data_IF_427243574116
#
_entry.id   IF_427243574116
#
_cell.length_a   1.000
_cell.length_b   1.000
_cell.length_c   1.000
_cell.angle_alpha   90.00
_cell.angle_beta   90.00
_cell.angle_gamma   90.00
#
_symmetry.space_group_name_H-M   'P 1'
#
loop_
_entity.id
_entity.type
_entity.pdbx_description
1 polymer ?
#
# COMPACT_ATOMS: atom_id res chain seq x y z
N UNK A 1 24.65 -2.94 5.00
CA UNK A 1 23.69 -2.71 3.84
C UNK A 1 22.32 -3.71 4.65
N UNK A 2 21.25 -3.06 4.79
CA UNK A 2 19.80 -3.64 5.54
C UNK A 2 19.50 -4.29 4.32
N UNK A 3 18.74 -4.97 5.70
CA UNK A 3 18.30 -6.61 4.77
C UNK A 3 16.79 -6.21 4.60
N UNK A 4 16.44 -7.46 3.70
CA UNK A 4 14.91 -7.23 3.71
C UNK A 4 14.57 -8.56 3.99
N UNK A 5 13.70 -8.99 4.86
CA UNK A 5 13.10 -10.42 5.32
C UNK A 5 11.81 -10.24 4.70
N UNK A 6 11.35 -11.32 3.71
CA UNK A 6 9.61 -11.45 3.20
C UNK A 6 9.56 -12.89 4.32
N UNK A 7 8.47 -13.06 4.59
CA UNK A 7 7.91 -14.21 5.44
C UNK A 7 6.13 -13.95 4.85
N UNK A 8 5.37 -15.18 5.28
CA UNK A 8 4.29 -15.58 4.98
C UNK A 8 4.32 -16.38 3.08
N UNK A 9 3.89 -15.85 2.39
CA UNK A 9 3.50 -16.56 0.80
C UNK A 9 4.49 -16.57 0.09
N UNK A 10 5.89 -15.69 0.20
CA UNK A 10 7.24 -15.51 -0.18
C UNK A 10 8.11 -15.53 1.36
N UNK A 11 8.95 -16.58 1.26
CA UNK A 11 10.13 -16.55 2.36
C UNK A 11 11.27 -16.41 1.45
N UNK A 12 11.98 -15.41 2.06
CA UNK A 12 13.08 -15.20 0.97
C UNK A 12 14.28 -13.91 2.11
N UNK A 13 15.26 -13.61 1.97
CA UNK A 13 16.29 -12.89 2.46
C UNK A 13 16.35 -11.76 1.41
N UNK A 14 16.86 -10.83 1.58
CA UNK A 14 18.03 -9.94 0.50
C UNK A 14 18.56 -8.87 1.00
N UNK A 15 19.42 -8.31 0.51
CA UNK A 15 19.97 -7.04 1.11
C UNK A 15 19.66 -6.04 0.18
N UNK A 16 19.79 -4.92 0.88
CA UNK A 16 19.43 -3.70 0.04
C UNK A 16 19.89 -2.51 0.18
N UNK A 17 21.20 -2.36 -1.35
CA UNK A 17 22.12 -1.06 -1.23
C UNK A 17 21.88 0.57 -1.49
N UNK A 18 21.02 1.06 -1.08
CA UNK A 18 20.81 2.38 -1.30
C UNK A 18 19.11 2.41 -0.55
N UNK A 19 19.19 3.44 0.43
CA UNK A 19 18.26 4.06 0.85
C UNK A 19 16.90 3.05 1.73
N UNK A 20 17.92 2.42 2.48
CA UNK A 20 17.35 2.08 3.70
C UNK A 20 18.42 1.68 4.96
N UNK A 21 18.07 2.05 6.01
CA UNK A 21 18.72 1.62 7.29
C UNK A 21 18.85 1.26 8.03
N UNK A 22 18.20 0.11 7.99
CA UNK A 22 17.52 -0.61 9.18
C UNK A 22 16.93 -1.66 8.59
N UNK A 23 16.80 -3.10 8.54
CA UNK A 23 16.61 -4.46 8.50
C UNK A 23 14.81 -3.87 8.42
N UNK A 24 14.63 -4.57 7.45
CA UNK A 24 12.69 -4.71 7.41
C UNK A 24 12.17 -5.92 7.64
N UNK A 25 10.97 -6.56 7.70
CA UNK A 25 10.64 -7.48 7.72
C UNK A 25 8.97 -7.20 6.97
N UNK A 26 8.74 -8.00 6.00
CA UNK A 26 7.52 -7.69 5.33
C UNK A 26 6.79 -9.07 5.33
N UNK A 27 5.56 -9.11 5.73
CA UNK A 27 4.68 -10.24 5.63
C UNK A 27 3.65 -10.35 4.39
N UNK A 28 4.22 -11.42 3.64
CA UNK A 28 3.73 -11.30 2.52
C UNK A 28 2.36 -12.23 2.39
N UNK A 29 1.11 -11.82 1.98
CA UNK A 29 0.08 -12.38 1.85
C UNK A 29 -0.48 -12.18 0.20
N UNK A 30 -1.91 -12.92 -0.10
CA UNK A 30 -2.29 -13.23 -0.67
C UNK A 30 -3.69 -12.76 -0.49
N UNK A 31 -4.67 -11.64 -1.68
CA UNK A 31 -5.92 -12.14 -1.62
C UNK A 31 -6.28 -12.31 -2.86
N UNK A 32 -7.50 -13.05 -2.91
CA UNK A 32 -8.00 -13.83 -4.38
C UNK A 32 -9.36 -13.84 -3.96
N UNK A 33 -9.86 -14.05 -5.13
CA UNK A 33 -11.30 -13.59 -6.20
C UNK A 33 -11.46 -14.31 -6.84
N UNK A 34 -12.25 -14.90 -7.36
CA UNK A 34 -13.04 -15.58 -8.76
C UNK A 34 -11.35 -15.91 -9.73
N UNK A 35 -10.90 -16.61 -8.87
CA UNK A 35 -9.72 -16.79 -9.47
C UNK A 35 -8.42 -16.11 -10.28
N UNK A 36 -8.90 -14.90 -9.60
CA UNK A 36 -8.17 -13.53 -9.40
C UNK A 36 -6.76 -13.45 -8.31
N UNK A 37 -5.80 -13.60 -8.27
CA UNK A 37 -4.94 -13.55 -7.21
C UNK A 37 -4.07 -11.78 -7.20
N UNK A 38 -3.99 -11.35 -6.10
CA UNK A 38 -3.26 -10.10 -5.86
C UNK A 38 -2.49 -10.44 -4.42
N UNK A 39 -1.33 -9.90 -4.70
CA UNK A 39 -0.41 -9.96 -3.22
C UNK A 39 -0.33 -8.71 -3.00
N UNK A 40 -0.23 -8.35 -1.52
CA UNK A 40 -0.05 -7.21 -0.60
C UNK A 40 1.15 -7.55 0.26
N UNK A 41 1.53 -6.59 0.86
CA UNK A 41 2.51 -6.90 1.66
C UNK A 41 2.19 -5.93 3.42
N UNK A 42 2.33 -6.54 4.49
CA UNK A 42 2.23 -5.82 5.62
C UNK A 42 4.14 -5.82 5.98
N UNK A 43 3.99 -4.43 6.59
CA UNK A 43 5.91 -3.89 7.27
C UNK A 43 5.88 -2.35 7.32
N UNK A 44 6.76 -2.52 7.88
CA UNK A 44 7.33 -0.83 8.13
C UNK A 44 8.22 -0.31 6.96
N UNK A 45 7.47 0.75 6.18
CA UNK A 45 8.13 1.16 4.91
C UNK A 45 8.79 2.58 4.99
N UNK A 46 8.28 3.52 6.25
CA UNK A 46 8.22 4.63 6.30
C UNK A 46 9.42 5.51 5.93
N UNK A 47 10.30 4.83 6.07
CA UNK A 47 12.02 5.71 6.40
C UNK A 47 12.50 4.92 5.22
N UNK A 48 12.03 4.10 4.09
CA UNK A 48 12.75 3.39 2.87
C UNK A 48 12.66 4.61 1.55
N UNK A 49 13.37 5.28 0.94
CA UNK A 49 13.46 5.92 0.26
C UNK A 49 12.33 5.12 -0.99
N UNK A 50 11.93 6.04 -2.06
CA UNK A 50 11.81 6.04 -3.25
C UNK A 50 12.43 4.47 -4.06
N UNK A 51 13.40 5.00 -4.66
CA UNK A 51 14.39 3.43 -4.69
C UNK A 51 14.68 2.54 -3.95
N UNK A 52 14.60 2.36 -2.87
CA UNK A 52 14.81 1.27 -1.98
C UNK A 52 13.08 0.50 -2.04
N UNK A 53 12.30 1.07 -2.16
CA UNK A 53 11.08 0.72 -2.66
C UNK A 53 10.73 0.25 -3.76
N UNK A 54 11.23 0.63 -5.06
CA UNK A 54 10.89 0.34 -6.57
C UNK A 54 11.92 -1.00 -6.15
N UNK A 55 13.05 -1.05 -5.86
CA UNK A 55 14.18 -2.40 -5.77
C UNK A 55 13.29 -3.12 -4.70
N UNK A 56 12.44 -2.97 -3.92
CA UNK A 56 12.00 -4.01 -3.06
C UNK A 56 11.12 -5.06 -3.62
N UNK A 57 9.81 -3.75 -4.33
CA UNK A 57 8.64 -4.09 -5.21
C UNK A 57 9.61 -5.16 -6.60
N UNK A 58 10.53 -4.88 -7.12
CA UNK A 58 11.04 -5.86 -8.12
C UNK A 58 11.75 -7.12 -7.50
N UNK A 59 12.13 -6.99 -6.22
CA UNK A 59 12.58 -8.20 -5.96
C UNK A 59 11.17 -9.14 -5.55
N UNK A 60 10.40 -8.81 -4.84
CA UNK A 60 9.56 -9.58 -4.28
C UNK A 60 8.33 -9.93 -5.52
N UNK A 61 8.25 -9.32 -6.41
CA UNK A 61 7.90 -9.61 -7.72
C UNK A 61 8.72 -10.98 -8.34
N UNK A 62 10.10 -10.72 -8.32
CA UNK A 62 10.97 -11.71 -8.88
C UNK A 62 10.25 -12.83 -8.14
N UNK A 63 10.98 -13.26 -6.80
CA UNK A 63 10.84 -14.36 -6.14
C UNK A 63 9.01 -14.78 -6.12
N UNK A 64 8.23 -13.92 -6.40
CA UNK A 64 6.79 -14.78 -6.80
C UNK A 64 6.64 -15.18 -7.82
N UNK A 65 7.25 -14.18 -9.09
CA UNK A 65 7.64 -15.22 -10.61
C UNK A 65 7.98 -16.70 -10.51
N UNK A 66 9.01 -16.60 -9.30
CA UNK A 66 10.06 -17.60 -9.31
C UNK A 66 9.40 -19.00 -8.81
N UNK A 67 8.56 -18.72 -8.16
CA UNK A 67 7.83 -19.93 -7.51
C UNK A 67 6.25 -20.07 -8.43
N UNK A 68 6.25 -20.04 -9.43
CA UNK A 68 5.37 -19.64 -10.54
C UNK A 68 3.79 -19.19 -9.70
N UNK A 69 4.18 -18.44 -9.01
CA UNK A 69 2.57 -17.63 -8.48
C UNK A 69 2.70 -16.43 -9.30
N UNK A 70 0.97 -16.01 -9.98
CA UNK A 70 1.03 -15.07 -10.80
C UNK A 70 0.73 -13.41 -10.10
N UNK A 71 1.56 -12.33 -11.06
CA UNK A 71 1.67 -11.34 -9.74
C UNK A 71 0.32 -10.60 -10.84
N UNK A 72 -1.46 -10.56 -10.90
CA UNK A 72 -1.56 -9.84 -11.22
C UNK A 72 -1.85 -8.85 -10.67
N UNK A 73 -0.88 -7.58 -10.77
CA UNK A 73 -1.56 -6.32 -10.35
C UNK A 73 -1.21 -5.66 -11.49
N UNK A 74 -2.44 -5.65 -12.14
CA UNK A 74 -2.87 -4.50 -13.36
C UNK A 74 -4.23 -3.46 -12.65
N UNK A 75 -4.87 -2.57 -12.94
CA UNK A 75 -5.91 -1.34 -12.88
C UNK A 75 -6.86 -2.07 -12.90
N UNK A 76 -6.84 -3.19 -13.84
CA UNK A 76 -8.30 -4.11 -14.36
C UNK A 76 -8.68 -4.68 -12.81
N UNK A 77 -7.78 -5.77 -12.71
CA UNK A 77 -7.66 -6.48 -11.34
C UNK A 77 -7.97 -5.67 -10.43
N UNK A 78 -7.40 -5.15 -9.91
CA UNK A 78 -7.60 -3.95 -8.57
C UNK A 78 -9.48 -3.67 -8.78
N UNK A 79 -9.54 -3.24 -9.60
CA UNK A 79 -11.01 -2.21 -9.86
C UNK A 79 -11.74 -3.39 -9.63
N UNK A 80 -11.93 -4.71 -10.53
CA UNK A 80 -12.89 -5.53 -9.94
C UNK A 80 -12.94 -5.95 -8.08
N UNK A 81 -11.52 -6.26 -7.95
CA UNK A 81 -11.66 -6.31 -6.21
C UNK A 81 -12.13 -5.17 -5.48
N UNK A 82 -11.78 -3.98 -6.19
CA UNK A 82 -12.42 -3.12 -5.26
C UNK A 82 -13.90 -3.31 -5.63
N UNK A 83 -14.24 -3.19 -6.71
CA UNK A 83 -15.81 -3.16 -6.81
C UNK A 83 -16.73 -4.33 -5.68
N UNK A 84 -16.12 -5.55 -5.47
CA UNK A 84 -15.92 -6.50 -4.82
C UNK A 84 -16.07 -6.56 -3.02
N UNK A 85 -15.50 -5.08 -2.89
CA UNK A 85 -14.91 -5.08 -1.63
C UNK A 85 -13.96 -5.75 -0.87
N UNK A 86 -12.86 -6.63 -1.34
CA UNK A 86 -12.22 -7.41 -1.40
C UNK A 86 -11.16 -6.62 -0.08
N UNK A 87 -10.63 -6.90 1.36
CA UNK A 87 -9.88 -6.51 2.21
C UNK A 87 -8.34 -7.12 1.66
N UNK A 88 -7.13 -6.13 2.11
CA UNK A 88 -7.59 -4.83 2.14
C UNK A 88 -7.46 -4.02 0.99
N UNK A 89 -7.45 -4.85 0.01
CA UNK A 89 -7.55 -4.43 -1.50
C UNK A 89 -8.50 -3.01 -1.75
N UNK A 90 -9.72 -2.81 -1.28
CA UNK A 90 -10.60 -2.21 -1.33
C UNK A 90 -10.33 -0.77 -0.19
N UNK A 91 -9.83 -0.81 0.94
CA UNK A 91 -8.80 -0.11 1.91
C UNK A 91 -7.83 0.91 0.40
N UNK A 92 -7.01 0.25 0.09
CA UNK A 92 -6.11 0.57 -0.03
C UNK A 92 -6.37 1.40 -1.72
N UNK A 93 -7.41 0.90 -2.27
CA UNK A 93 -8.02 1.94 -3.92
C UNK A 93 -8.56 2.69 -3.31
N UNK A 94 -9.57 2.37 -2.26
CA UNK A 94 -10.05 3.89 -1.93
C UNK A 94 -9.19 4.65 -1.12
N UNK A 95 -8.24 4.80 -1.01
CA UNK A 95 -7.18 5.73 -0.71
C UNK A 95 -7.01 6.83 -1.87
N UNK A 96 -6.49 5.34 -3.36
CA UNK A 96 -5.66 5.84 -4.24
C UNK A 96 -6.81 6.92 -4.61
N UNK A 97 -8.13 6.42 -5.01
CA UNK A 97 -8.94 7.64 -5.16
C UNK A 97 -9.14 8.56 -4.85
N UNK A 98 -9.21 8.50 -3.55
CA UNK A 98 -9.26 10.02 -2.36
C UNK A 98 -8.42 11.10 -2.75
N UNK A 99 -7.53 10.39 -2.68
CA UNK A 99 -5.74 11.19 -2.80
C UNK A 99 -6.02 11.91 -4.47
N UNK A 100 -6.37 10.88 -5.59
CA UNK A 100 -6.38 11.38 -7.03
C UNK A 100 -7.50 12.18 -6.89
N UNK A 101 -8.92 12.66 -6.20
CA UNK A 101 -10.03 12.94 -6.26
C UNK A 101 -9.45 14.63 -5.60
N UNK A 102 -8.56 14.56 -4.55
CA UNK A 102 -8.16 15.73 -3.70
C UNK A 102 -7.57 16.60 -4.90
N UNK A 103 -6.02 15.77 -5.50
CA UNK A 103 -5.21 16.45 -6.78
C UNK A 103 -6.29 17.06 -7.57
N UNK A 104 -7.17 16.55 -8.18
CA UNK A 104 -8.42 17.00 -9.20
C UNK A 104 -9.46 18.25 -8.20
N UNK A 105 -9.55 18.02 -7.12
CA UNK A 105 -10.83 18.65 -6.27
C UNK A 105 -10.14 20.40 -5.74
N UNK A 106 -8.78 20.38 -6.24
CA UNK A 106 -8.18 22.28 -5.82
C UNK A 106 -9.13 22.65 -6.48
N UNK A 107 -9.63 22.77 -7.25
CA UNK A 107 -10.99 23.09 -8.25
C UNK A 107 -12.56 23.48 -7.81
N UNK A 108 -12.68 22.40 -7.09
CA UNK A 108 -14.27 21.98 -6.51
C UNK A 108 -14.67 21.81 -4.71
N UNK A 109 -15.23 22.52 -3.84
CA UNK A 109 -14.95 22.70 -2.35
C UNK A 109 -15.59 20.74 -1.94
N UNK A 110 -15.11 20.15 -1.31
CA UNK A 110 -15.24 18.79 -0.55
C UNK A 110 -16.47 18.91 0.23
N UNK A 111 -17.54 17.87 0.02
CA UNK A 111 -18.35 17.70 0.88
C UNK A 111 -17.90 16.81 2.00
N UNK A 112 -18.77 17.35 3.03
CA UNK A 112 -18.43 17.05 4.68
C UNK A 112 -18.21 15.23 4.90
N UNK A 113 -19.42 14.88 4.05
CA UNK A 113 -19.75 13.41 4.54
C UNK A 113 -18.48 12.45 3.83
N UNK A 114 -18.04 12.38 2.97
CA UNK A 114 -16.80 11.91 2.40
C UNK A 114 -15.52 11.70 3.28
N UNK A 115 -15.22 12.65 3.78
CA UNK A 115 -13.95 13.28 5.06
C UNK A 115 -13.94 11.92 5.72
N UNK A 116 -15.20 11.70 6.55
CA UNK A 116 -14.99 10.66 7.61
C UNK A 116 -14.94 9.03 7.21
N UNK A 117 -15.28 8.94 6.36
CA UNK A 117 -14.62 7.73 5.49
C UNK A 117 -13.63 7.41 5.14
N UNK A 118 -12.82 8.79 4.65
CA UNK A 118 -11.57 8.84 3.78
C UNK A 118 -10.71 8.98 4.88
N UNK A 119 -10.66 9.87 6.18
CA UNK A 119 -10.09 9.32 7.26
C UNK A 119 -9.79 8.03 7.51
N UNK A 120 -10.78 7.32 7.68
CA UNK A 120 -10.94 5.88 8.50
C UNK A 120 -9.98 4.60 7.11
N UNK A 121 -10.21 4.82 6.37
CA UNK A 121 -9.76 4.04 5.24
C UNK A 121 -7.95 4.64 5.36
N UNK A 122 -7.45 6.00 5.46
CA UNK A 122 -6.34 6.24 5.63
C UNK A 122 -5.48 5.74 6.95
N UNK A 123 -6.43 5.64 8.10
CA UNK A 123 -5.89 4.67 9.22
C UNK A 123 -5.97 3.66 9.24
N UNK A 124 -6.93 3.13 8.40
CA UNK A 124 -6.55 1.28 8.23
C UNK A 124 -5.34 0.97 7.35
N UNK A 125 -4.99 1.78 6.67
CA UNK A 125 -3.83 1.64 5.50
C UNK A 125 -2.65 1.66 6.60
N UNK A 126 -2.46 2.92 6.85
CA UNK A 126 -1.25 3.77 7.82
C UNK A 126 -1.23 2.68 9.39
N UNK A 127 -1.99 2.52 9.44
CA UNK A 127 -1.94 1.37 10.88
C UNK A 127 -1.80 0.09 11.28
N UNK A 128 -2.38 -0.29 9.89
CA UNK A 128 -2.11 -1.48 9.49
C UNK A 128 -0.90 -1.95 8.60
N UNK A 129 -0.03 -0.76 8.25
CA UNK A 129 1.18 -0.66 7.34
C UNK A 129 0.99 -1.27 6.28
N UNK A 130 0.12 -1.63 5.83
CA UNK A 130 -0.47 -2.70 4.40
C UNK A 130 -0.41 -1.58 2.95
N UNK A 131 0.22 -2.38 2.07
CA UNK A 131 0.41 -1.68 0.65
C UNK A 131 0.46 -2.87 -0.44
N UNK A 132 -0.14 -2.61 -1.57
CA UNK A 132 -0.09 -3.37 -2.50
C UNK A 132 1.58 -4.11 -3.41
N UNK A 133 2.31 -4.82 -3.74
CA UNK A 133 3.02 -5.12 -3.94
C UNK A 133 3.33 -4.75 -5.62
N UNK A 134 3.11 -3.79 -5.72
CA UNK A 134 4.09 -3.14 -6.55
C UNK A 134 4.54 -1.39 -6.56
N UNK A 135 5.67 -1.22 -7.72
CA UNK A 135 6.24 0.17 -7.38
C UNK A 135 5.52 0.80 -7.05
N UNK A 136 4.41 1.44 -7.71
CA UNK A 136 3.52 2.78 -7.99
C UNK A 136 2.34 2.53 -6.59
N UNK A 137 2.12 1.28 -5.66
CA UNK A 137 1.44 1.42 -4.74
C UNK A 137 2.22 1.39 -3.97
N UNK A 138 3.71 0.78 -3.49
CA UNK A 138 4.61 0.86 -2.34
C UNK A 138 4.81 2.69 -2.13
N UNK A 139 4.99 3.52 -3.24
CA UNK A 139 5.03 4.67 -3.35
C UNK A 139 3.95 5.26 -2.91
N UNK A 140 2.54 4.81 -3.29
CA UNK A 140 1.25 5.36 -2.80
C UNK A 140 1.18 5.11 -1.23
N UNK A 141 1.77 4.45 -1.05
CA UNK A 141 1.51 4.00 0.29
C UNK A 141 2.23 5.17 1.33
N UNK A 142 3.32 5.67 0.84
CA UNK A 142 4.32 6.40 1.73
C UNK A 142 3.20 8.06 1.41
N UNK A 143 2.52 8.12 0.20
CA UNK A 143 1.20 9.36 0.10
C UNK A 143 0.60 9.23 1.28
N UNK A 144 0.03 8.26 1.12
CA UNK A 144 -0.96 8.07 2.08
C UNK A 144 -0.44 8.00 3.67
N UNK A 145 0.44 7.35 4.07
CA UNK A 145 1.46 7.91 5.06
C UNK A 145 1.24 9.27 5.50
N UNK A 146 1.88 10.25 4.83
CA UNK A 146 2.28 11.75 4.89
C UNK A 146 0.79 12.06 4.94
N UNK A 147 0.00 11.67 4.33
CA UNK A 147 -1.65 12.47 4.43
C UNK A 147 -2.36 12.12 5.57
N UNK A 148 -2.08 10.56 5.98
CA UNK A 148 -2.57 10.51 7.47
C UNK A 148 -1.86 11.55 8.14
N UNK A 149 -0.78 11.70 8.60
CA UNK A 149 0.38 12.75 9.55
C UNK A 149 -0.38 13.79 9.19
N UNK A 150 -0.40 14.64 8.25
CA UNK A 150 -1.07 16.01 7.97
C UNK A 150 -2.16 16.03 8.99
N UNK A 151 -3.36 14.46 8.56
CA UNK A 151 -4.77 14.91 9.20
C UNK A 151 -4.86 14.16 10.56
N UNK A 152 -3.51 13.63 11.20
CA UNK A 152 -3.56 12.98 12.68
C UNK A 152 -3.23 14.26 13.62
N UNK A 153 -2.71 15.36 12.62
CA UNK A 153 -1.63 17.05 13.35
C UNK A 153 -2.89 18.06 13.35
N UNK A 154 -4.04 17.72 12.73
CA UNK A 154 -5.16 18.50 12.51
C UNK A 154 -6.01 18.20 13.96
N UNK A 155 -6.25 18.93 15.01
CA UNK A 155 -7.02 18.67 16.17
C UNK A 155 -8.13 18.54 15.68
N UNK A 156 -8.88 19.25 14.79
CA UNK A 156 -10.12 19.06 14.38
C UNK A 156 -11.01 16.93 14.04
N UNK A 157 -9.91 16.31 14.19
CA UNK A 157 -10.17 15.33 13.96
C UNK A 157 -10.51 13.90 15.02
N UNK A 158 -10.02 14.56 16.42
CA UNK A 158 -10.16 14.05 17.47
C UNK A 158 -11.71 13.55 17.87
N UNK A 159 -12.68 14.07 17.18
CA UNK A 159 -13.72 13.81 17.71
C UNK A 159 -14.89 12.95 16.78
N UNK A 160 -14.59 11.85 16.45
CA UNK A 160 -15.24 10.65 15.97
C UNK A 160 -15.48 9.39 16.69
#
# INVERSE_FOLDING_TARGET
MAKVRLIGEVKAEFEVKFGLNEDITIEVFKAEDDGTVVYYGKGDLEKASEKALSFIADRIKYFLEKNKKSVSVNEETLRKMYNRKVSPIYEIMHCKYAIEDEKRSCSLRPQKVNEVKRIQTLMYVAENKVFLINKDYMKLYLEILKKYEELRDREDICLI
#
